data_IF_551283202513
#
_entry.id   IF_551283202513
#
_cell.length_a   1.000
_cell.length_b   1.000
_cell.length_c   1.000
_cell.angle_alpha   90.00
_cell.angle_beta   90.00
_cell.angle_gamma   90.00
#
_symmetry.space_group_name_H-M   'P 1'
#
loop_
_entity.id
_entity.type
_entity.pdbx_description
1 polymer ?
#
# COMPACT_ATOMS: atom_id res chain seq x y z
N UNK A 1 -12.84 8.50 6.65
CA UNK A 1 -11.82 7.70 6.01
C UNK A 1 -11.39 7.49 4.61
N UNK A 2 -12.04 8.18 3.70
CA UNK A 2 -11.81 8.34 2.42
C UNK A 2 -10.55 9.36 1.96
N UNK A 3 -10.98 10.28 3.09
CA UNK A 3 -9.98 11.18 2.62
C UNK A 3 -8.71 11.43 3.33
N UNK A 4 -9.00 10.64 4.46
CA UNK A 4 -7.41 10.34 5.06
C UNK A 4 -6.20 9.16 4.16
N UNK A 5 -7.18 8.32 3.33
CA UNK A 5 -6.30 7.51 2.76
C UNK A 5 -5.84 8.20 1.26
N UNK A 6 -6.56 8.97 0.82
CA UNK A 6 -6.09 9.85 -0.75
C UNK A 6 -5.40 10.71 0.28
N UNK A 7 -5.39 11.66 1.40
CA UNK A 7 -4.38 12.32 1.43
C UNK A 7 -2.80 11.66 2.30
N UNK A 8 -2.99 10.18 2.86
CA UNK A 8 -1.76 9.39 2.95
C UNK A 8 -1.08 9.25 1.35
N UNK A 9 -2.00 8.87 0.76
CA UNK A 9 -1.64 8.30 -0.38
C UNK A 9 -0.28 9.73 -1.31
N UNK A 10 -1.43 10.50 -1.22
CA UNK A 10 -0.94 11.86 -1.85
C UNK A 10 0.52 12.49 -1.56
N UNK A 11 0.28 12.59 -0.04
CA UNK A 11 1.23 12.73 0.74
C UNK A 11 2.70 11.90 1.01
N UNK A 12 2.22 10.58 0.74
CA UNK A 12 3.94 9.75 0.45
C UNK A 12 4.46 9.96 -1.15
N UNK A 13 3.15 10.08 -1.99
CA UNK A 13 3.85 9.85 -3.65
C UNK A 13 4.68 11.95 -3.78
N UNK A 14 4.23 12.86 -2.90
CA UNK A 14 4.67 14.16 -3.32
C UNK A 14 6.36 13.92 -2.12
N UNK A 15 6.42 13.16 -0.95
CA UNK A 15 7.18 13.16 -0.35
C UNK A 15 8.54 12.09 -1.26
N UNK A 16 7.91 10.99 -1.77
CA UNK A 16 8.89 10.68 -2.49
C UNK A 16 9.47 11.03 -3.84
N UNK A 17 8.95 12.15 -4.57
CA UNK A 17 8.81 13.04 -5.40
C UNK A 17 9.68 13.68 -5.12
N UNK A 18 9.49 14.69 -3.67
CA UNK A 18 10.67 15.61 -3.37
C UNK A 18 11.86 14.85 -3.09
N UNK A 19 12.43 13.75 -2.01
CA UNK A 19 13.22 13.05 -2.20
C UNK A 19 14.20 12.79 -3.52
N UNK A 20 13.70 12.29 -4.52
CA UNK A 20 14.33 11.26 -5.28
C UNK A 20 14.26 12.63 -6.56
N UNK A 21 13.22 13.29 -6.66
CA UNK A 21 13.39 14.15 -7.87
C UNK A 21 14.06 16.11 -7.56
N UNK A 22 14.45 15.76 -6.44
CA UNK A 22 15.01 17.36 -5.79
C UNK A 22 16.10 17.08 -5.15
N UNK A 23 15.95 16.62 -3.82
CA UNK A 23 16.77 16.08 -3.25
C UNK A 23 17.92 15.30 -2.79
N UNK A 24 17.56 14.76 -3.60
CA UNK A 24 18.54 13.02 -4.00
C UNK A 24 19.91 13.82 -3.83
N UNK A 25 20.70 14.21 -4.45
CA UNK A 25 22.08 14.87 -4.28
C UNK A 25 22.56 15.50 -3.13
N UNK A 26 21.30 15.50 -2.41
CA UNK A 26 21.46 15.59 -0.71
C UNK A 26 21.97 15.14 0.10
N UNK A 27 21.18 13.77 0.06
CA UNK A 27 21.38 12.51 0.73
C UNK A 27 22.23 11.57 0.46
N UNK A 28 22.80 10.90 1.66
CA UNK A 28 23.75 9.93 1.36
C UNK A 28 23.13 8.49 1.38
N UNK A 29 23.44 7.13 0.77
CA UNK A 29 22.72 6.50 -0.03
C UNK A 29 22.04 5.41 1.76
N UNK A 30 22.48 5.67 2.67
CA UNK A 30 22.62 5.20 3.99
C UNK A 30 21.04 6.26 4.60
N UNK A 31 20.89 7.33 4.11
CA UNK A 31 19.81 8.23 4.47
C UNK A 31 18.39 8.18 3.47
N UNK A 32 18.63 8.18 2.00
CA UNK A 32 18.05 7.43 1.25
C UNK A 32 17.04 6.13 1.75
N UNK A 33 17.86 4.94 2.09
CA UNK A 33 17.19 3.63 2.85
C UNK A 33 16.55 3.85 4.00
N UNK A 34 17.06 5.27 4.97
CA UNK A 34 16.62 5.42 6.07
C UNK A 34 15.28 6.29 6.28
N UNK A 35 15.36 6.97 4.80
CA UNK A 35 14.26 7.62 4.80
C UNK A 35 12.97 7.28 4.06
N UNK A 36 13.16 6.01 3.48
CA UNK A 36 12.37 5.04 2.66
C UNK A 36 10.84 4.88 3.58
N UNK A 37 10.81 4.38 4.70
CA UNK A 37 9.61 4.60 5.19
C UNK A 37 8.93 5.56 6.18
N UNK A 38 9.58 6.90 5.43
CA UNK A 38 8.57 8.37 5.53
C UNK A 38 7.66 8.25 4.30
N UNK A 39 8.03 7.87 3.38
CA UNK A 39 7.31 7.78 1.67
C UNK A 39 6.79 6.79 1.39
N UNK A 40 7.09 5.36 1.99
CA UNK A 40 6.55 4.35 1.43
C UNK A 40 5.43 3.29 2.33
N UNK A 41 5.40 4.11 3.67
CA UNK A 41 4.50 3.75 4.81
C UNK A 41 3.11 4.19 4.30
N UNK A 42 3.35 5.50 3.43
CA UNK A 42 2.01 6.59 3.45
C UNK A 42 1.30 5.82 2.16
N UNK A 43 1.75 5.55 1.10
CA UNK A 43 1.57 5.27 -0.06
C UNK A 43 1.21 3.36 0.06
N UNK A 44 1.60 3.02 0.97
CA UNK A 44 0.98 1.60 0.49
C UNK A 44 -0.53 1.69 1.95
N UNK A 45 -0.60 2.27 2.85
CA UNK A 45 -1.23 2.21 4.13
C UNK A 45 -2.64 3.30 3.40
N UNK A 46 -2.49 4.73 2.48
CA UNK A 46 -3.03 5.28 1.77
C UNK A 46 -3.69 4.06 0.30
N UNK A 47 -2.83 3.29 -0.31
CA UNK A 47 -3.41 2.60 -1.50
C UNK A 47 -4.45 1.48 -0.65
N UNK A 48 -3.66 0.90 0.47
CA UNK A 48 -4.85 -0.40 0.34
C UNK A 48 -5.78 0.44 1.47
N UNK A 49 -5.91 1.22 1.95
CA UNK A 49 -7.52 1.50 2.51
C UNK A 49 -8.56 2.36 1.92
N UNK A 50 -8.03 2.86 0.57
CA UNK A 50 -8.49 3.00 -0.06
C UNK A 50 -9.07 1.99 -1.22
N UNK A 51 -8.15 1.37 -1.34
CA UNK A 51 -9.12 -0.22 -1.58
C UNK A 51 -9.64 -0.98 -1.30
N UNK A 52 -9.48 -1.30 0.32
CA UNK A 52 -10.26 -1.41 1.01
C UNK A 52 -11.86 -0.80 0.91
N UNK A 53 -11.96 0.15 1.55
CA UNK A 53 -13.32 0.87 0.91
C UNK A 53 -13.93 0.72 -0.40
N UNK A 54 -13.46 0.48 -1.36
CA UNK A 54 -13.56 0.40 -3.00
C UNK A 54 -14.48 -0.82 -2.51
N UNK A 55 -13.87 -1.88 -1.97
CA UNK A 55 -14.25 -2.94 -2.24
C UNK A 55 -15.47 -3.72 -1.12
N UNK A 56 -15.56 -2.85 -0.07
CA UNK A 56 -16.60 -2.96 0.94
C UNK A 56 -17.85 -1.97 0.64
N UNK A 57 -17.60 -0.82 0.03
CA UNK A 57 -18.79 -0.01 -1.24
C UNK A 57 -19.49 -1.46 -1.71
N UNK A 58 -18.32 -1.96 -2.62
CA UNK A 58 -19.11 -2.73 -3.52
C UNK A 58 -20.23 -3.83 -2.76
N UNK A 59 -19.61 -4.36 -1.54
CA UNK A 59 -20.79 -5.67 -0.61
C UNK A 59 -21.56 -4.94 -0.28
N UNK A 60 -21.96 -3.65 -0.08
CA UNK A 60 -22.95 -2.86 0.75
C UNK A 60 -23.71 -2.75 -0.10
N UNK A 61 -23.29 -2.37 -1.29
CA UNK A 61 -24.37 -1.99 -2.57
C UNK A 61 -24.37 -3.04 -3.46
N UNK A 62 -24.63 -4.25 -2.68
CA UNK A 62 -25.03 -5.92 -3.33
C UNK A 62 -24.30 -6.44 -4.61
N UNK A 63 -23.21 -5.97 -5.07
CA UNK A 63 -22.68 -5.92 -5.91
C UNK A 63 -21.52 -7.12 -6.00
N UNK A 64 -21.12 -7.36 -4.73
CA UNK A 64 -20.52 -8.56 -4.32
C UNK A 64 -20.90 -8.81 -3.17
N UNK A 65 -21.09 -10.50 -2.96
CA UNK A 65 -21.37 -11.16 -1.55
C UNK A 65 -19.88 -11.70 -0.69
N UNK A 66 -19.21 -10.92 -1.17
CA UNK A 66 -17.71 -11.00 -0.32
C UNK A 66 -16.53 -10.62 -0.52
N UNK A 67 -15.79 -9.99 0.15
CA UNK A 67 -14.78 -9.27 -0.03
C UNK A 67 -13.77 -9.78 -1.50
N UNK A 68 -13.39 -11.23 -1.29
CA UNK A 68 -12.63 -11.87 -2.08
C UNK A 68 -13.51 -11.65 -3.71
N UNK A 69 -14.82 -11.73 -2.97
CA UNK A 69 -15.71 -11.91 -4.82
C UNK A 69 -15.33 -10.46 -5.66
N UNK A 70 -15.67 -9.30 -4.23
CA UNK A 70 -15.14 -8.07 -4.79
C UNK A 70 -13.75 -7.87 -5.40
N UNK A 71 -12.97 -8.41 -4.94
CA UNK A 71 -11.46 -8.03 -5.39
C UNK A 71 -11.06 -8.84 -6.11
N UNK A 72 -11.86 -10.40 -7.01
CA UNK A 72 -11.73 -10.93 -7.86
C UNK A 72 -12.26 -10.21 -9.40
N UNK A 73 -13.55 -9.53 -8.79
CA UNK A 73 -14.23 -8.59 -9.97
C UNK A 73 -13.15 -7.35 -10.28
N UNK A 74 -12.57 -7.05 -9.03
CA UNK A 74 -11.22 -6.14 -9.42
C UNK A 74 -10.20 -6.25 -10.11
N UNK A 75 -9.22 -7.69 -9.99
CA UNK A 75 -8.59 -8.33 -10.48
C UNK A 75 -8.90 -8.61 -12.29
N UNK A 76 -10.03 -9.25 -12.41
CA UNK A 76 -10.59 -9.06 -13.55
C UNK A 76 -10.29 -7.80 -14.31
N UNK A 77 -11.04 -6.80 -14.23
CA UNK A 77 -10.85 -5.69 -15.14
C UNK A 77 -9.68 -4.97 -15.02
N UNK A 78 -8.58 -5.14 -13.98
CA UNK A 78 -7.25 -4.50 -13.69
C UNK A 78 -5.93 -5.37 -14.45
N UNK A 79 -6.39 -6.62 -14.36
CA UNK A 79 -5.72 -7.61 -15.27
C UNK A 79 -5.05 -8.33 -14.00
N UNK A 80 -4.54 -9.62 -14.85
CA UNK A 80 -3.34 -10.70 -13.98
C UNK A 80 -2.81 -10.25 -12.69
N UNK A 81 -1.94 -8.60 -12.82
CA UNK A 81 -1.32 -7.66 -11.96
C UNK A 81 -1.45 -7.46 -10.94
N UNK A 82 -2.74 -6.84 -10.90
CA UNK A 82 -3.42 -6.67 -9.93
C UNK A 82 -3.55 -7.94 -8.37
N UNK A 83 -3.82 -9.06 -9.45
CA UNK A 83 -3.87 -10.38 -8.21
C UNK A 83 -2.59 -9.96 -7.20
N UNK A 84 -1.52 -9.47 -7.66
CA UNK A 84 -0.12 -9.42 -6.29
C UNK A 84 -0.13 -8.10 -5.05
N UNK A 85 -0.80 -7.37 -6.02
CA UNK A 85 -1.60 -6.09 -5.16
C UNK A 85 -2.64 -6.03 -4.15
N UNK A 86 -3.51 -7.32 -4.80
CA UNK A 86 -4.63 -7.59 -3.92
C UNK A 86 -4.50 -8.34 -3.48
N UNK A 87 -3.70 -9.64 -3.27
CA UNK A 87 -3.67 -10.69 -2.43
C UNK A 87 -4.04 -10.38 -0.94
N UNK A 88 -3.51 -9.74 -0.28
CA UNK A 88 -3.79 -9.89 1.36
C UNK A 88 -5.46 -9.41 1.32
N UNK A 89 -6.28 -9.01 0.06
CA UNK A 89 -7.56 -9.30 0.37
C UNK A 89 -8.49 -10.37 -0.07
N UNK A 90 -7.43 -11.30 -0.85
CA UNK A 90 -7.82 -12.53 -1.11
C UNK A 90 -7.66 -13.71 0.09
N UNK A 91 -7.16 -13.63 0.89
CA UNK A 91 -6.70 -14.44 1.87
C UNK A 91 -7.58 -14.44 2.90
N UNK A 92 -7.79 -13.07 3.37
CA UNK A 92 -8.08 -12.82 4.62
C UNK A 92 -9.58 -11.93 4.86
N UNK A 93 -10.27 -12.50 5.76
CA UNK A 93 -12.11 -11.89 6.20
C UNK A 93 -11.88 -10.57 6.78
N UNK A 94 -11.49 -9.24 6.07
CA UNK A 94 -11.53 -8.16 6.63
C UNK A 94 -13.19 -7.58 6.84
N UNK A 95 -12.96 -7.13 8.00
CA UNK A 95 -14.05 -6.13 8.67
C UNK A 95 -13.81 -4.09 8.47
N UNK A 96 -12.94 -3.78 8.08
CA UNK A 96 -12.36 -2.71 8.23
C UNK A 96 -11.51 -2.65 7.85
N UNK A 97 -11.59 -1.32 6.90
CA UNK A 97 -10.67 -1.07 6.36
C UNK A 97 -9.23 -0.44 6.69
N UNK A 98 -9.38 0.15 8.01
CA UNK A 98 -8.10 0.52 8.92
C UNK A 98 -7.35 -0.49 9.06
N UNK A 99 -7.65 -2.02 9.33
CA UNK A 99 -7.37 -2.87 9.88
C UNK A 99 -6.50 -3.92 9.04
N UNK A 100 -7.26 -3.53 7.54
CA UNK A 100 -6.64 -4.05 6.08
C UNK A 100 -5.31 -3.24 5.45
N UNK A 101 -5.30 -1.54 6.13
CA UNK A 101 -4.63 -0.73 5.77
C UNK A 101 -3.05 -0.68 6.49
N UNK A 102 -3.71 -1.02 7.87
CA UNK A 102 -2.67 -1.50 8.63
C UNK A 102 -1.78 -2.92 8.57
N UNK A 103 -2.18 -3.77 8.55
CA UNK A 103 -1.85 -5.25 8.06
C UNK A 103 -1.01 -5.42 6.98
N UNK A 104 -1.55 -4.69 5.70
CA UNK A 104 -0.87 -4.99 4.64
C UNK A 104 0.30 -3.63 4.67
N UNK A 105 0.34 -1.61 5.19
CA UNK A 105 1.63 -1.54 5.72
C UNK A 105 2.68 -2.25 6.38
N UNK A 106 2.22 -3.42 7.83
CA UNK A 106 3.19 -3.29 8.07
C UNK A 106 3.82 -5.10 7.66
N UNK A 107 2.97 -5.67 6.74
CA UNK A 107 3.50 -6.52 5.92
C UNK A 107 4.81 -6.10 4.53
N UNK A 108 4.00 -4.98 4.29
CA UNK A 108 5.00 -4.11 3.19
C UNK A 108 6.41 -3.93 3.95
N UNK A 109 6.49 -3.42 5.03
CA UNK A 109 7.33 -2.58 5.69
C UNK A 109 8.35 -3.40 6.01
N UNK A 110 7.80 -4.92 6.62
CA UNK A 110 8.71 -6.56 7.02
C UNK A 110 9.19 -7.01 5.23
N UNK A 111 8.57 -7.04 4.31
CA UNK A 111 9.36 -7.09 3.03
C UNK A 111 10.41 -6.07 2.56
N UNK A 112 9.66 -4.87 2.76
CA UNK A 112 10.85 -3.47 2.74
C UNK A 112 12.00 -3.72 3.44
N UNK A 113 11.61 -3.99 4.81
CA UNK A 113 13.32 -4.46 5.53
C UNK A 113 13.87 -5.94 5.41
N UNK A 114 13.67 -6.81 4.98
CA UNK A 114 14.03 -7.88 4.59
C UNK A 114 14.63 -7.56 2.83
N UNK A 115 14.58 -6.93 2.22
CA UNK A 115 14.65 -6.49 0.88
C UNK A 115 16.62 -5.67 1.66
N UNK A 116 15.94 -4.70 2.47
CA UNK A 116 17.45 -3.50 2.36
C UNK A 116 18.14 -4.38 3.35
N UNK A 117 18.40 -5.33 4.04
CA UNK A 117 19.24 -6.11 4.90
C UNK A 117 19.93 -7.33 3.69
N UNK A 118 18.81 -7.94 2.83
CA UNK A 118 19.76 -8.60 2.12
C UNK A 118 20.19 -8.18 0.58
N UNK A 119 19.68 -6.65 -0.02
CA UNK A 119 20.37 -6.07 -0.90
C UNK A 119 21.55 -4.95 -0.32
N UNK A 120 21.26 -4.39 0.54
CA UNK A 120 22.49 -3.09 1.16
C UNK A 120 22.68 -3.97 2.69
N UNK A 121 23.37 -4.76 2.69
CA UNK A 121 24.10 -5.78 4.19
C UNK A 121 24.89 -4.86 4.75
N UNK A 122 25.76 -3.62 4.36
CA UNK A 122 26.39 -2.74 4.87
C UNK A 122 26.24 -1.35 5.18
N UNK A 123 24.41 -1.21 4.88
CA UNK A 123 23.78 -0.21 5.20
C UNK A 123 23.62 -0.21 6.21
#
# INVERSE_FOLDING_TARGET
MTALYVTALIGGVMAAGLIYGVMFDEFSESELVSCTPLWFFPIVFGLYGFISQRLIRRMVSGRAQSLHEAARISIDVAGHWAALFLFPFLVLRWRSSLLVSIAAAVFWAALLWLFFVLVFPTL
#
